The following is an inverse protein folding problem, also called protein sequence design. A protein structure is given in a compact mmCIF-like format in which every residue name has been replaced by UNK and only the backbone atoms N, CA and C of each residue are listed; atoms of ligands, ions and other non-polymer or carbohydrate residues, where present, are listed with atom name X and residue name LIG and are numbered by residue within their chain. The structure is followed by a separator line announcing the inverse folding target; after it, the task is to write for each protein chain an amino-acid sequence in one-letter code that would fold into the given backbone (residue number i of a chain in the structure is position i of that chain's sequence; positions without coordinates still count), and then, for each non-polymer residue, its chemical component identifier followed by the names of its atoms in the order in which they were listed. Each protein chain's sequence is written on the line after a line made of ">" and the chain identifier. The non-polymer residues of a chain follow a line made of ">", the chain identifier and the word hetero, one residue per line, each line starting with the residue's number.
data_IF_358705999441
#
_entry.id   IF_358705999441
#
_cell.length_a   1.000
_cell.length_b   1.000
_cell.length_c   1.000
_cell.angle_alpha   90.00
_cell.angle_beta   90.00
_cell.angle_gamma   90.00
#
_symmetry.space_group_name_H-M   'P 1'
#
loop_
_entity.id
_entity.type
_entity.pdbx_description
1 polymer ?
#
# COMPACT_ATOMS: atom_id res chain seq x y z
N UNK A 1 19.48 -12.99 -14.72
CA UNK A 1 19.26 -11.88 -15.77
C UNK A 1 18.97 -10.28 -14.62
N UNK A 2 19.79 -9.50 -15.39
CA UNK A 2 20.63 -8.66 -14.91
C UNK A 2 19.70 -7.60 -14.88
N UNK A 3 18.74 -7.19 -14.28
CA UNK A 3 17.99 -6.20 -13.99
C UNK A 3 18.56 -5.04 -14.99
N UNK A 4 18.26 -4.44 -16.00
CA UNK A 4 18.96 -2.84 -16.43
C UNK A 4 17.84 -1.73 -16.22
N UNK A 5 18.14 -0.75 -16.09
CA UNK A 5 17.53 0.88 -16.00
C UNK A 5 16.21 0.50 -16.58
N UNK A 6 15.86 0.33 -17.82
CA UNK A 6 14.36 0.40 -18.79
C UNK A 6 13.50 -0.31 -17.56
N UNK A 7 13.59 -1.89 -17.44
CA UNK A 7 13.40 -3.03 -16.61
C UNK A 7 12.77 -2.37 -15.29
N UNK A 8 13.70 -1.74 -14.87
CA UNK A 8 13.69 -0.90 -13.57
C UNK A 8 12.61 0.24 -13.33
N UNK A 9 12.84 1.13 -14.20
CA UNK A 9 11.81 2.21 -14.29
C UNK A 9 10.52 1.93 -14.02
N UNK A 10 10.46 0.96 -15.77
CA UNK A 10 9.12 0.22 -15.88
C UNK A 10 8.72 -0.29 -14.91
N UNK A 11 9.18 -1.21 -13.95
CA UNK A 11 8.80 -1.69 -12.22
C UNK A 11 8.16 -0.82 -11.53
N UNK A 12 9.14 0.12 -11.59
CA UNK A 12 8.87 1.31 -10.46
C UNK A 12 7.68 1.89 -10.51
N UNK A 13 7.16 2.29 -12.15
CA UNK A 13 5.93 2.63 -12.53
C UNK A 13 5.22 1.90 -12.21
N UNK A 14 5.02 0.89 -12.22
CA UNK A 14 3.57 -0.04 -12.48
C UNK A 14 3.59 -0.52 -10.61
N UNK A 15 5.04 -0.70 -9.91
CA UNK A 15 4.32 -0.39 -8.04
C UNK A 15 3.72 1.10 -7.72
N UNK A 16 4.23 1.72 -8.72
CA UNK A 16 3.51 3.25 -8.34
C UNK A 16 2.26 3.72 -8.31
N UNK A 17 2.01 2.97 -9.76
CA UNK A 17 0.51 2.46 -9.93
C UNK A 17 -0.27 1.78 -9.33
N UNK A 18 0.32 0.25 -8.70
CA UNK A 18 -0.64 -0.35 -7.87
C UNK A 18 -0.42 0.55 -6.26
N UNK A 19 0.27 1.10 -5.77
CA UNK A 19 0.41 2.25 -4.52
C UNK A 19 -0.75 3.13 -4.72
N UNK A 20 -1.00 3.52 -5.67
CA UNK A 20 -2.10 5.01 -5.91
C UNK A 20 -3.28 4.04 -5.70
N UNK A 21 -3.49 2.67 -6.42
CA UNK A 21 -4.52 2.13 -6.27
C UNK A 21 -4.72 1.46 -5.07
N UNK A 22 -3.79 1.15 -4.19
CA UNK A 22 -4.40 0.66 -2.86
C UNK A 22 -4.61 1.69 -1.82
N UNK A 23 -3.87 2.87 -2.38
CA UNK A 23 -4.63 4.21 -0.89
C UNK A 23 -5.76 4.40 -1.51
N UNK A 24 -6.27 4.61 -3.13
CA UNK A 24 -7.82 4.53 -3.42
C UNK A 24 -8.77 4.21 -2.43
N UNK A 25 -8.48 2.43 -2.67
CA UNK A 25 -9.25 1.56 -1.72
C UNK A 25 -9.09 1.54 -0.29
N UNK A 26 -8.17 2.13 0.08
CA UNK A 26 -7.68 2.28 1.84
C UNK A 26 -9.07 3.39 2.01
N UNK A 27 -8.71 4.90 1.11
CA UNK A 27 -9.30 5.48 1.84
C UNK A 27 -10.74 5.56 1.41
N UNK A 28 -11.53 4.50 0.35
CA UNK A 28 -12.92 4.07 0.03
C UNK A 28 -13.57 3.16 1.64
N UNK A 29 -12.05 2.39 2.59
CA UNK A 29 -12.66 1.56 3.51
C UNK A 29 -12.70 2.11 4.40
N UNK A 30 -12.07 3.28 4.64
CA UNK A 30 -11.70 4.14 5.92
C UNK A 30 -12.79 4.57 5.91
N UNK A 31 -13.44 5.64 4.85
CA UNK A 31 -14.61 6.22 5.03
C UNK A 31 -15.87 5.30 5.26
N UNK A 32 -15.99 4.45 4.88
CA UNK A 32 -17.11 3.11 5.64
C UNK A 32 -16.63 2.56 6.47
N UNK A 33 -15.40 2.38 7.16
CA UNK A 33 -15.12 1.99 8.60
C UNK A 33 -15.62 3.53 9.41
N UNK A 34 -15.11 4.28 9.41
CA UNK A 34 -15.68 5.55 10.04
C UNK A 34 -17.14 5.64 10.50
N UNK A 35 -18.12 5.60 9.19
CA UNK A 35 -19.43 5.09 9.16
C UNK A 35 -20.18 4.11 10.41
N UNK A 36 -19.33 2.89 10.10
CA UNK A 36 -19.71 2.01 10.99
C UNK A 36 -19.35 2.26 12.23
N UNK A 37 -18.27 2.50 12.49
CA UNK A 37 -17.57 2.89 14.01
C UNK A 37 -18.21 3.95 14.47
N UNK A 38 -19.49 4.70 14.26
CA UNK A 38 -20.37 5.46 14.64
C UNK A 38 -20.84 5.33 15.96
N UNK A 39 -21.14 5.81 17.07
CA UNK A 39 -21.76 5.04 17.97
C UNK A 39 -21.31 3.38 18.65
N UNK A 40 -20.19 3.06 18.14
CA UNK A 40 -19.78 1.59 18.02
C UNK A 40 -19.13 1.66 19.49
N UNK A 41 -19.09 0.65 20.27
CA UNK A 41 -17.88 0.92 21.67
C UNK A 41 -17.71 -1.09 22.30
N UNK A 42 -16.62 -0.80 23.03
CA UNK A 42 -16.21 -2.09 23.30
C UNK A 42 -16.08 -3.28 22.33
N UNK A 43 -16.32 -4.48 22.34
CA UNK A 43 -15.91 -5.44 21.17
C UNK A 43 -16.24 -4.88 19.99
N UNK A 44 -17.55 -4.30 19.99
CA UNK A 44 -18.17 -3.80 18.12
C UNK A 44 -16.99 -2.91 17.50
N UNK A 45 -16.13 -2.20 18.48
CA UNK A 45 -15.11 -1.29 17.86
C UNK A 45 -13.99 -2.17 17.75
N UNK A 46 -13.85 -2.97 18.85
CA UNK A 46 -12.48 -4.14 18.36
C UNK A 46 -12.36 -4.74 17.40
N UNK A 47 -14.11 -5.20 17.07
CA UNK A 47 -14.12 -5.62 15.77
C UNK A 47 -13.58 -5.15 14.38
N UNK A 48 -14.29 -4.02 14.75
CA UNK A 48 -14.04 -3.08 13.07
C UNK A 48 -12.53 -2.38 13.25
N UNK A 49 -12.02 -2.18 14.60
CA UNK A 49 -10.49 -2.03 14.27
C UNK A 49 -9.25 -3.32 14.09
N UNK A 50 -9.79 -4.04 14.13
CA UNK A 50 -9.43 -5.88 13.70
C UNK A 50 -9.56 -5.81 12.25
N UNK A 51 -10.62 -4.78 11.73
CA UNK A 51 -11.27 -5.61 10.12
C UNK A 51 -10.37 -4.58 9.24
N UNK A 52 -9.99 -3.28 9.94
CA UNK A 52 -9.42 -2.27 9.42
C UNK A 52 -8.16 -2.75 9.07
N UNK A 53 -7.40 -3.20 10.24
CA UNK A 53 -5.86 -3.64 10.07
C UNK A 53 -5.77 -4.96 9.18
N UNK A 54 -6.46 -5.73 8.72
CA UNK A 54 -6.20 -6.91 8.04
C UNK A 54 -6.67 -5.89 6.74
N UNK A 55 -7.81 -5.36 6.74
CA UNK A 55 -8.32 -4.81 5.08
C UNK A 55 -6.37 -4.53 4.90
N UNK A 56 -5.82 -2.99 5.74
CA UNK A 56 -4.06 -2.45 5.08
C UNK A 56 -3.42 -3.32 4.74
N UNK A 57 -3.54 -4.53 5.67
CA UNK A 57 -2.46 -5.37 5.14
C UNK A 57 -2.82 -6.58 4.08
N UNK A 58 -3.82 -6.58 4.09
CA UNK A 58 -4.38 -7.13 2.49
C UNK A 58 -3.83 -6.31 0.98
N UNK A 59 -4.14 -5.05 1.25
CA UNK A 59 -3.57 -3.85 0.32
C UNK A 59 -2.14 -3.78 -0.11
N UNK A 60 -1.49 -4.31 1.12
CA UNK A 60 0.11 -4.12 1.04
C UNK A 60 0.93 -3.19 0.79
N UNK A 61 0.51 -1.68 1.44
CA UNK A 61 0.69 -0.85 0.81
C UNK A 61 2.12 -1.01 1.91
N UNK A 62 2.67 -1.02 2.87
CA UNK A 62 3.58 -0.76 3.56
C UNK A 62 5.04 -1.79 2.33
N UNK A 63 4.56 -3.04 2.14
CA UNK A 63 5.48 -3.66 1.33
C UNK A 63 5.70 -3.18 -0.28
N UNK A 64 4.77 -2.43 -0.97
CA UNK A 64 4.47 -1.79 -1.90
C UNK A 64 5.56 -0.78 -1.91
N UNK A 65 5.32 0.42 -0.56
CA UNK A 65 6.78 1.08 -0.48
C UNK A 65 7.90 0.67 -0.26
N UNK A 66 8.22 -0.89 0.28
CA UNK A 66 9.28 -0.89 0.68
C UNK A 66 9.72 -1.46 -0.28
N UNK A 67 9.02 -2.11 -1.58
CA UNK A 67 9.84 -2.50 -2.70
C UNK A 67 9.93 -1.11 -3.93
N UNK A 68 9.17 0.01 -4.03
CA UNK A 68 9.68 1.01 -4.55
C UNK A 68 10.77 1.44 -3.90
N UNK A 69 11.03 1.56 -2.89
CA UNK A 69 12.57 2.31 -2.07
C UNK A 69 13.71 1.65 -2.32
N UNK A 70 13.49 0.00 -2.87
CA UNK A 70 14.39 -1.07 -3.15
C UNK A 70 14.97 -0.78 -4.70
N UNK A 71 13.97 -0.36 -5.58
CA UNK A 71 13.88 -0.23 -6.81
C UNK A 71 14.77 1.31 -7.21
N UNK A 72 14.13 2.33 -6.15
CA UNK A 72 15.01 3.63 -6.89
C UNK A 72 16.41 3.24 -6.14
N UNK A 73 16.85 2.75 -5.13
CA UNK A 73 17.93 2.78 -4.80
C UNK A 73 18.74 1.72 -6.10
N UNK A 74 18.54 0.88 -6.59
CA UNK A 74 19.09 0.44 -7.72
C UNK A 74 18.95 1.26 -8.86
N UNK A 75 17.78 1.38 -8.74
CA UNK A 75 18.27 2.76 -10.53
C UNK A 75 19.43 3.87 -9.93
N UNK A 76 19.16 4.42 -9.31
CA UNK A 76 19.84 5.52 -8.49
C UNK A 76 21.65 4.82 -8.74
N UNK A 77 21.74 3.59 -8.33
CA UNK A 77 23.25 3.00 -8.66
C UNK A 77 23.54 2.39 -9.86
N UNK A 78 22.78 2.85 -10.98
CA UNK A 78 23.03 2.40 -12.29
C UNK A 78 22.81 3.66 -13.28
N UNK A 79 22.73 4.98 -11.86
CA UNK A 79 22.61 6.53 -13.25
C UNK A 79 23.76 6.75 -12.49
N UNK A 80 24.76 6.30 -11.49
CA UNK A 80 25.98 7.09 -10.82
C UNK A 80 26.75 7.40 -11.89
#
# INVERSE_FOLDING_TARGET
>A
MTEDLAFLTAEKKRLDQLLDNAMDQYALVEEDLNVRMKGKSGAELDALMAERARIEDTLGIVALVERIDVIREKIEALRG
#
